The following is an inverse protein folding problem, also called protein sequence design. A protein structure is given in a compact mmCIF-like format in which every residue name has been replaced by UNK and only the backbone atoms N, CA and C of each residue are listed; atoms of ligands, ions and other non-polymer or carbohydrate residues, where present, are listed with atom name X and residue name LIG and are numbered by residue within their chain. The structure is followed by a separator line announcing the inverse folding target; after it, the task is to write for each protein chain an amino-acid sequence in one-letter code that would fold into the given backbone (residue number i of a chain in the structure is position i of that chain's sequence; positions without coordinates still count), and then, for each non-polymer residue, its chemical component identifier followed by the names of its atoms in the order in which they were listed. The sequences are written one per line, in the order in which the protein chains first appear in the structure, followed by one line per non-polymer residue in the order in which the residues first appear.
data_IF_268482576105
#
_entry.id   IF_268482576105
#
_cell.length_a   1.000
_cell.length_b   1.000
_cell.length_c   1.000
_cell.angle_alpha   90.00
_cell.angle_beta   90.00
_cell.angle_gamma   90.00
#
_symmetry.space_group_name_H-M   'P 1'
#
loop_
_entity.id
_entity.type
_entity.pdbx_description
1 polymer ?
#
# COMPACT_ATOMS: atom_id res chain seq x y z
N UNK A 1 2.14 36.35 -48.64
CA UNK A 1 1.59 36.13 -47.36
C UNK A 1 1.75 34.75 -46.85
N UNK A 2 2.89 35.24 -46.06
CA UNK A 2 3.35 35.58 -44.64
C UNK A 2 2.95 34.76 -43.82
N UNK A 3 3.14 34.37 -43.01
CA UNK A 3 3.14 33.96 -41.31
C UNK A 3 1.41 33.69 -40.64
N UNK A 4 1.12 33.66 -39.62
CA UNK A 4 2.08 32.73 -38.72
C UNK A 4 1.28 31.98 -37.88
N UNK A 5 1.84 31.01 -37.05
CA UNK A 5 0.30 30.26 -35.86
C UNK A 5 1.46 28.82 -35.56
N UNK A 6 2.67 28.24 -35.59
CA UNK A 6 3.09 27.15 -34.43
C UNK A 6 2.91 27.18 -33.35
N UNK A 7 2.40 26.91 -32.64
CA UNK A 7 2.16 26.29 -31.17
C UNK A 7 2.05 25.26 -31.07
N UNK A 8 3.64 25.30 -30.84
CA UNK A 8 4.06 23.97 -30.04
C UNK A 8 3.96 24.33 -28.50
N UNK A 9 3.17 23.42 -28.26
CA UNK A 9 2.57 23.05 -26.66
C UNK A 9 3.23 21.49 -26.53
N UNK A 10 4.35 21.38 -26.66
CA UNK A 10 5.12 20.67 -25.37
C UNK A 10 4.32 20.89 -23.79
N UNK A 11 2.82 20.67 -23.90
CA UNK A 11 2.74 20.00 -22.86
C UNK A 11 3.00 18.64 -22.29
N UNK A 12 3.60 18.74 -21.22
CA UNK A 12 4.34 17.62 -20.87
C UNK A 12 3.15 16.86 -20.36
N UNK A 13 2.65 15.72 -20.97
CA UNK A 13 1.95 14.39 -21.13
C UNK A 13 3.09 14.00 -20.42
N UNK A 14 3.44 14.21 -19.43
CA UNK A 14 3.70 12.84 -17.77
C UNK A 14 2.65 12.21 -17.44
N UNK A 15 2.48 11.59 -18.14
CA UNK A 15 1.36 10.69 -18.68
C UNK A 15 0.88 10.28 -17.35
N UNK A 16 -0.33 11.08 -16.55
CA UNK A 16 -0.94 10.99 -15.08
C UNK A 16 -1.69 9.93 -16.04
N UNK A 17 -1.13 8.37 -15.46
CA UNK A 17 -2.30 7.09 -16.06
C UNK A 17 -3.68 7.52 -15.22
N UNK A 18 -4.85 7.46 -15.84
CA UNK A 18 -5.34 8.17 -15.04
C UNK A 18 -5.92 6.51 -14.28
N UNK A 19 -5.99 6.23 -12.60
CA UNK A 19 -6.03 5.55 -11.63
C UNK A 19 -7.41 5.17 -12.28
N UNK A 20 -7.20 3.67 -12.58
CA UNK A 20 -8.97 3.24 -13.19
C UNK A 20 -9.21 2.94 -11.81
N UNK A 21 -10.66 3.98 -11.39
CA UNK A 21 -10.59 3.51 -10.14
C UNK A 21 -11.75 2.18 -9.80
N UNK A 22 -11.68 0.90 -10.32
CA UNK A 22 -11.27 -0.07 -10.18
C UNK A 22 -10.46 -0.60 -9.35
N UNK A 23 -11.26 -0.18 -7.81
CA UNK A 23 -10.51 -0.34 -6.52
C UNK A 23 -9.19 -1.34 -6.62
N UNK A 24 -8.11 -0.96 -6.40
CA UNK A 24 -7.01 -1.45 -6.38
C UNK A 24 -6.60 -2.05 -4.92
N UNK A 25 -6.90 -3.21 -5.90
CA UNK A 25 -6.75 -4.78 -4.12
C UNK A 25 -5.58 -5.52 -4.57
N UNK A 26 -5.10 -5.90 -3.79
CA UNK A 26 -3.30 -6.84 -3.87
C UNK A 26 -4.44 -8.03 -4.05
N UNK A 27 -3.66 -8.42 -4.98
CA UNK A 27 -3.75 -10.21 -5.37
C UNK A 27 -2.34 -10.70 -4.57
N UNK A 28 -3.00 -11.54 -3.63
CA UNK A 28 -1.93 -12.10 -2.99
C UNK A 28 -1.72 -13.84 -3.60
N UNK A 29 -2.45 -14.22 -4.72
CA UNK A 29 -2.06 -15.06 -5.18
C UNK A 29 -0.82 -15.19 -6.15
N UNK A 30 -1.43 -13.97 -6.74
CA UNK A 30 -0.10 -13.26 -7.89
C UNK A 30 0.73 -12.88 -7.53
N UNK A 31 0.79 -12.01 -6.16
CA UNK A 31 2.23 -12.28 -5.31
C UNK A 31 2.51 -12.99 -4.56
N UNK A 32 1.97 -14.17 -4.45
CA UNK A 32 2.90 -15.66 -4.14
C UNK A 32 3.61 -16.70 -5.32
N UNK A 33 3.07 -16.03 -6.33
CA UNK A 33 3.17 -17.16 -7.47
C UNK A 33 4.24 -16.35 -8.54
N UNK A 34 4.86 -15.21 -7.91
CA UNK A 34 6.16 -14.43 -8.98
C UNK A 34 7.48 -14.78 -8.01
N UNK A 35 8.47 -14.84 -8.74
CA UNK A 35 9.53 -15.09 -8.08
C UNK A 35 10.24 -13.49 -7.43
N UNK A 36 11.19 -13.80 -6.74
CA UNK A 36 11.09 -13.10 -5.54
C UNK A 36 11.50 -11.34 -5.87
N UNK A 37 12.42 -11.43 -7.30
CA UNK A 37 12.45 -9.86 -7.61
C UNK A 37 11.03 -8.98 -8.28
N UNK A 38 10.49 -10.45 -8.29
CA UNK A 38 9.21 -9.62 -9.13
C UNK A 38 7.95 -9.06 -7.82
N UNK A 39 7.95 -10.10 -6.71
CA UNK A 39 6.77 -10.30 -5.77
C UNK A 39 7.58 -8.28 -5.00
N UNK A 40 8.81 -8.12 -5.00
CA UNK A 40 8.70 -6.86 -4.35
C UNK A 40 8.64 -6.10 -5.54
N UNK A 41 8.44 -5.94 -6.87
CA UNK A 41 8.29 -4.63 -7.62
C UNK A 41 7.17 -4.59 -7.35
N UNK A 42 6.53 -5.82 -7.47
CA UNK A 42 4.84 -5.75 -7.78
C UNK A 42 4.28 -5.36 -6.27
N UNK A 43 4.31 -5.80 -5.06
CA UNK A 43 4.02 -4.96 -4.31
C UNK A 43 4.45 -3.76 -3.71
N UNK A 44 5.32 -3.33 -4.29
CA UNK A 44 5.64 -1.78 -4.38
C UNK A 44 4.77 -0.53 -5.15
N UNK A 45 5.12 -1.18 -6.30
CA UNK A 45 3.89 -0.55 -7.48
C UNK A 45 2.30 -0.75 -6.68
N UNK A 46 1.94 -2.15 -6.57
CA UNK A 46 1.12 -1.67 -5.81
C UNK A 46 0.95 -0.60 -4.54
N UNK A 47 1.88 -0.41 -3.63
CA UNK A 47 1.63 0.33 -2.52
C UNK A 47 1.79 1.76 -3.01
N UNK A 48 2.48 2.07 -4.43
CA UNK A 48 2.55 3.69 -4.71
C UNK A 48 0.88 3.68 -5.08
N UNK A 49 0.73 2.95 -6.11
CA UNK A 49 -0.95 3.63 -6.44
C UNK A 49 -1.81 3.38 -5.47
N UNK A 50 -1.80 2.44 -4.07
CA UNK A 50 -2.71 2.71 -2.95
C UNK A 50 -2.22 3.99 -2.45
N UNK A 51 -1.54 4.33 -2.55
CA UNK A 51 -0.75 5.70 -1.52
C UNK A 51 -1.12 6.92 -2.12
N UNK A 52 -1.43 7.09 -3.75
CA UNK A 52 -1.61 7.98 -4.35
C UNK A 52 -3.54 7.96 -4.48
N UNK A 53 -4.16 7.12 -4.34
CA UNK A 53 -5.58 6.72 -4.60
C UNK A 53 -5.97 7.54 -2.86
N UNK A 54 -4.84 6.81 -1.57
CA UNK A 54 -5.06 7.82 -0.46
C UNK A 54 -4.75 9.04 -0.15
N UNK A 55 -4.35 9.80 -0.94
CA UNK A 55 -3.65 11.08 -1.09
C UNK A 55 -4.97 11.62 -1.95
N UNK A 56 -5.63 11.17 -2.68
CA UNK A 56 -6.47 12.11 -3.37
C UNK A 56 -8.45 11.89 -2.96
N UNK A 57 -8.11 10.89 -1.39
CA UNK A 57 -9.21 11.70 -0.34
C UNK A 57 -9.03 12.97 0.23
N UNK A 58 -10.89 13.25 -0.03
CA UNK A 58 -10.67 14.44 0.97
C UNK A 58 -11.72 13.99 2.07
N UNK A 59 -12.28 14.55 3.34
CA UNK A 59 -12.54 13.88 4.42
C UNK A 59 -13.37 12.74 4.61
N UNK A 60 -14.51 12.98 3.73
CA UNK A 60 -15.63 12.10 3.37
C UNK A 60 -15.58 11.10 2.63
N UNK A 61 -14.71 11.55 1.34
CA UNK A 61 -13.58 10.01 0.94
C UNK A 61 -12.92 9.24 1.82
N UNK A 62 -12.23 9.71 2.72
CA UNK A 62 -11.40 9.14 3.94
C UNK A 62 -12.06 8.24 4.59
N UNK A 63 -13.31 8.49 5.60
CA UNK A 63 -14.25 8.61 5.64
C UNK A 63 -15.03 6.91 5.49
N UNK A 64 -15.23 7.19 3.69
CA UNK A 64 -16.20 5.71 3.37
C UNK A 64 -15.07 4.65 2.83
N UNK A 65 -13.59 5.13 2.53
CA UNK A 65 -12.80 4.37 2.13
C UNK A 65 -12.01 3.84 3.05
N UNK A 66 -12.41 4.23 4.94
CA UNK A 66 -11.22 3.43 5.68
C UNK A 66 -11.27 2.38 6.23
N UNK A 67 -12.33 1.88 5.65
CA UNK A 67 -11.76 0.22 6.19
C UNK A 67 -11.61 -0.68 5.17
N UNK A 68 -11.92 0.03 3.82
CA UNK A 68 -10.60 -0.95 1.97
C UNK A 68 -9.74 -0.46 3.02
N UNK A 69 -8.96 0.37 2.54
CA UNK A 69 -7.91 0.92 3.34
C UNK A 69 -7.00 -0.10 4.56
N UNK A 70 -7.38 -0.02 5.77
CA UNK A 70 -7.33 -0.69 6.51
C UNK A 70 -7.11 -2.85 6.16
N UNK A 71 -8.01 -2.88 5.52
CA UNK A 71 -8.18 -4.34 5.36
C UNK A 71 -6.57 -4.45 3.87
N UNK A 72 -6.59 -3.30 3.03
CA UNK A 72 -5.43 -3.44 1.83
C UNK A 72 -4.26 -3.98 3.02
N UNK A 73 -4.28 -2.67 4.13
CA UNK A 73 -2.52 -2.78 4.54
C UNK A 73 -2.41 -4.18 5.60
N UNK A 74 -3.26 -4.45 6.18
CA UNK A 74 -3.55 -5.51 7.17
C UNK A 74 -2.76 -6.72 6.23
N UNK A 75 -3.74 -6.86 4.59
CA UNK A 75 -3.22 -7.91 3.80
C UNK A 75 -1.40 -8.08 3.77
N UNK A 76 -1.10 -6.62 3.96
CA UNK A 76 0.53 -6.70 3.59
C UNK A 76 1.28 -6.89 4.79
N UNK A 77 0.54 -6.54 6.31
CA UNK A 77 1.16 -6.65 7.76
C UNK A 77 1.16 -8.31 7.82
N UNK A 78 0.29 -9.01 7.26
CA UNK A 78 0.23 -10.15 7.17
C UNK A 78 0.77 -11.34 6.34
N UNK A 79 1.64 -10.61 5.62
CA UNK A 79 2.72 -11.06 4.65
C UNK A 79 3.75 -12.35 5.65
N UNK A 80 3.73 -13.67 5.49
CA UNK A 80 4.79 -14.51 6.43
C UNK A 80 6.02 -14.58 6.27
N UNK A 81 7.02 -14.16 4.80
CA UNK A 81 7.86 -13.85 4.76
C UNK A 81 7.97 -13.48 3.48
N UNK A 82 9.04 -12.56 3.05
CA UNK A 82 10.33 -11.86 3.46
C UNK A 82 9.41 -10.88 4.15
N UNK A 83 9.94 -10.66 5.46
CA UNK A 83 10.05 -9.06 6.23
C UNK A 83 9.58 -7.98 5.53
N UNK A 84 8.60 -7.02 5.33
CA UNK A 84 8.46 -5.81 4.96
C UNK A 84 9.24 -5.03 4.24
N UNK A 85 10.20 -4.67 4.10
CA UNK A 85 11.16 -3.72 3.66
C UNK A 85 10.77 -2.06 4.57
N UNK A 86 11.98 -1.57 4.92
CA UNK A 86 11.32 -0.35 5.24
C UNK A 86 10.52 0.69 4.37
N UNK A 87 10.63 0.84 3.21
CA UNK A 87 10.17 1.36 2.05
C UNK A 87 8.46 0.94 1.97
N UNK A 88 8.58 -0.36 2.04
CA UNK A 88 7.24 -0.78 2.66
C UNK A 88 6.28 -0.67 3.89
N UNK A 89 6.81 -0.39 4.72
CA UNK A 89 6.62 -0.13 5.91
C UNK A 89 6.70 1.42 6.42
N UNK A 90 7.27 2.13 5.70
CA UNK A 90 7.31 3.80 5.55
C UNK A 90 5.81 4.16 4.89
N UNK A 91 5.53 3.71 3.18
CA UNK A 91 4.45 3.76 2.60
C UNK A 91 3.09 3.05 3.58
N UNK A 92 3.19 2.23 4.35
CA UNK A 92 2.19 1.68 5.07
C UNK A 92 1.27 2.32 5.97
N UNK A 93 2.82 3.42 6.54
CA UNK A 93 2.36 4.26 7.81
C UNK A 93 1.76 5.26 7.18
N UNK A 94 2.06 5.67 6.13
CA UNK A 94 1.58 6.79 6.06
C UNK A 94 0.11 6.88 4.84
N UNK A 95 -0.35 5.78 4.62
CA UNK A 95 -1.46 5.48 3.79
C UNK A 95 -2.86 5.13 4.61
N UNK A 96 -2.06 4.74 6.41
CA UNK A 96 -2.80 4.87 7.44
C UNK A 96 -2.99 5.98 8.10
N UNK A 97 -2.00 7.20 8.19
CA UNK A 97 -2.02 8.47 8.95
C UNK A 97 -2.92 8.92 7.97
N UNK A 98 -2.96 8.92 6.14
CA UNK A 98 -3.66 10.13 6.04
C UNK A 98 -5.21 9.79 5.81
N UNK A 99 -5.20 8.02 5.71
CA UNK A 99 -6.96 7.56 6.29
C UNK A 99 -7.58 7.88 7.19
N UNK A 100 -6.76 7.80 8.47
CA UNK A 100 -6.96 7.85 9.79
C UNK A 100 -6.96 8.77 10.38
N UNK A 101 -6.41 9.89 9.95
CA UNK A 101 -6.32 11.22 10.30
C UNK A 101 -7.16 12.26 9.93
N UNK A 102 -7.87 12.07 8.50
CA UNK A 102 -9.11 12.65 7.83
C UNK A 102 -10.76 11.90 8.40
N UNK A 103 -10.75 10.59 8.51
CA UNK A 103 -11.90 9.71 8.67
C UNK A 103 -12.40 9.63 10.42
N UNK A 104 -13.42 8.50 10.34
CA UNK A 104 -13.43 8.40 11.22
C UNK A 104 -12.82 7.86 12.84
N UNK A 105 -13.20 8.43 13.92
CA UNK A 105 -12.14 7.73 15.11
C UNK A 105 -11.91 6.95 15.64
N UNK A 106 -13.59 6.40 15.49
CA UNK A 106 -13.71 4.94 16.21
C UNK A 106 -13.18 3.90 15.86
N UNK A 107 -12.99 3.50 13.93
CA UNK A 107 -12.42 2.72 13.63
C UNK A 107 -10.86 2.84 13.35
N UNK A 108 -9.88 3.97 13.69
CA UNK A 108 -8.98 4.31 14.12
C UNK A 108 -8.59 3.85 15.83
N UNK A 109 -9.53 3.87 16.36
CA UNK A 109 -8.99 3.20 17.67
C UNK A 109 -9.00 1.69 17.53
N UNK A 110 -9.72 1.17 17.29
CA UNK A 110 -10.45 -0.48 16.83
C UNK A 110 -9.08 -0.81 16.10
N UNK A 111 -8.56 -0.22 15.06
CA UNK A 111 -7.32 -0.82 14.05
C UNK A 111 -6.13 -0.22 15.02
N UNK A 112 -6.09 0.35 15.81
CA UNK A 112 -4.84 0.71 16.94
C UNK A 112 -5.34 -0.85 17.89
N UNK A 113 -5.89 -1.08 18.48
CA UNK A 113 -6.03 -1.98 19.06
C UNK A 113 -6.02 -3.66 18.86
N UNK A 114 -6.31 -3.04 17.32
CA UNK A 114 -6.28 -4.85 16.55
C UNK A 114 -4.55 -5.05 16.24
N UNK A 115 -3.79 -4.18 15.78
CA UNK A 115 -2.25 -3.69 15.69
C UNK A 115 -1.52 -4.31 17.20
N UNK A 116 -2.08 -3.61 17.93
CA UNK A 116 -1.67 -4.28 19.81
C UNK A 116 -1.83 -5.50 19.89
N UNK A 117 -3.06 -5.95 19.01
CA UNK A 117 -3.50 -7.56 19.18
C UNK A 117 -2.58 -8.72 18.54
N UNK A 118 -2.20 -8.22 17.53
CA UNK A 118 -0.77 -8.23 16.54
C UNK A 118 0.18 -8.61 17.08
N UNK A 119 0.99 -7.62 17.67
CA UNK A 119 1.83 -7.88 18.36
C UNK A 119 2.11 -8.32 19.36
N UNK A 120 1.11 -8.39 20.32
CA UNK A 120 0.97 -9.23 21.28
C UNK A 120 0.42 -10.59 21.38
N UNK A 121 0.34 -11.19 20.19
CA UNK A 121 -0.17 -12.46 19.59
C UNK A 121 1.14 -12.95 18.69
N UNK A 122 2.23 -12.54 18.45
CA UNK A 122 3.24 -13.00 17.94
C UNK A 122 3.49 -14.37 18.51
N UNK A 123 3.81 -14.37 19.59
CA UNK A 123 4.58 -15.35 20.15
C UNK A 123 3.78 -16.88 20.16
N UNK A 124 2.72 -17.10 19.62
CA UNK A 124 2.91 -18.28 19.31
C UNK A 124 2.55 -19.25 17.46
N UNK A 125 3.13 -18.25 16.77
CA UNK A 125 3.51 -18.46 15.18
C UNK A 125 5.34 -18.58 14.53
N UNK A 126 5.91 -17.76 15.63
CA UNK A 126 7.37 -17.89 15.17
C UNK A 126 8.36 -18.53 15.88
N UNK A 127 7.72 -20.20 16.72
CA UNK A 127 8.73 -20.24 17.04
C UNK A 127 9.68 -21.43 16.10
N UNK A 128 9.74 -21.44 14.94
CA UNK A 128 10.12 -22.27 13.83
C UNK A 128 10.84 -21.04 12.83
N UNK A 129 11.36 -19.94 13.80
CA UNK A 129 12.48 -19.72 13.34
C UNK A 129 13.97 -19.86 14.16
N UNK A 130 13.97 -21.01 14.02
CA UNK A 130 15.16 -21.86 13.99
C UNK A 130 15.16 -23.05 13.40
N UNK A 131 16.02 -23.26 12.00
CA UNK A 131 16.83 -23.94 11.69
C UNK A 131 17.72 -23.83 10.27
N UNK A 132 18.51 -23.29 10.21
CA UNK A 132 19.55 -23.65 9.59
C UNK A 132 19.30 -22.89 7.99
N UNK A 133 20.06 -21.77 7.61
CA UNK A 133 21.29 -21.99 6.24
C UNK A 133 21.85 -20.90 6.26
N UNK A 134 23.39 -20.70 6.92
CA UNK A 134 24.02 -19.50 6.38
C UNK A 134 25.57 -20.40 7.18
N UNK A 135 25.85 -21.42 6.28
CA UNK A 135 27.34 -21.92 6.68
C UNK A 135 27.56 -23.08 5.18
N UNK A 136 27.72 -22.71 4.18
CA UNK A 136 28.82 -23.39 3.34
C UNK A 136 29.60 -22.61 2.58
#
# INVERSE_FOLDING_TARGET
MASNGGVDSTADTDTYRPLQTSTVSLDVNKLQSLPNEQKELYLLSYLADLKRLVLSFDKDGATSHQFFVKKEIFKILNLSSPAPAKVTRDITGVCLAETFGRGDRKLLFESINELNTMLSGGGKGDKDIKIRQWVS
#
